data_IF_761409869512
#
_entry.id   IF_761409869512
#
_cell.length_a   1.000
_cell.length_b   1.000
_cell.length_c   1.000
_cell.angle_alpha   90.00
_cell.angle_beta   90.00
_cell.angle_gamma   90.00
#
_symmetry.space_group_name_H-M   'P 1'
#
loop_
_entity.id
_entity.type
_entity.pdbx_description
1 polymer ?
#
# COMPACT_ATOMS: atom_id res chain seq x y z
N UNK A 1 0.24 4.01 -6.11
CA UNK A 1 -0.68 3.81 -7.24
C UNK A 1 -0.29 2.37 -8.17
N UNK A 2 0.68 2.59 -8.91
CA UNK A 2 1.61 2.61 -10.11
C UNK A 2 2.13 0.50 -9.32
N UNK A 3 3.12 0.49 -8.16
CA UNK A 3 2.92 -0.45 -7.68
C UNK A 3 2.26 -1.08 -6.91
N UNK A 4 1.18 -1.01 -6.79
CA UNK A 4 -0.42 -1.65 -6.02
C UNK A 4 -1.01 -2.16 -7.02
N UNK A 5 -1.15 -1.53 -8.39
CA UNK A 5 -1.85 -1.76 -9.53
C UNK A 5 -1.31 -2.80 -10.49
N UNK A 6 0.28 -3.00 -10.27
CA UNK A 6 1.43 -3.72 -11.05
C UNK A 6 1.28 -4.99 -10.06
N UNK A 7 0.69 -4.85 -8.82
CA UNK A 7 0.80 -6.14 -8.47
C UNK A 7 -0.52 -6.76 -8.31
N UNK A 8 -1.08 -6.06 -8.58
CA UNK A 8 -2.59 -6.51 -8.83
C UNK A 8 -3.21 -7.30 -10.10
N UNK A 9 -2.33 -6.75 -10.98
CA UNK A 9 -2.34 -7.44 -12.76
C UNK A 9 -1.85 -8.52 -12.84
N UNK A 10 -0.51 -8.70 -12.12
CA UNK A 10 0.53 -10.21 -11.38
C UNK A 10 -0.56 -11.17 -10.97
N UNK A 11 -0.95 -10.78 -9.93
CA UNK A 11 -1.97 -11.91 -9.09
C UNK A 11 -3.19 -12.38 -10.00
N UNK A 12 -3.93 -11.10 -10.82
CA UNK A 12 -4.60 -11.31 -11.62
C UNK A 12 -4.44 -12.24 -13.25
N UNK A 13 -3.54 -12.01 -13.40
CA UNK A 13 -2.78 -12.89 -14.25
C UNK A 13 -2.34 -14.06 -13.89
N UNK A 14 -2.42 -14.68 -12.53
CA UNK A 14 -1.95 -16.05 -11.69
C UNK A 14 -0.18 -15.99 -11.65
N UNK A 15 0.38 -14.94 -11.62
CA UNK A 15 1.67 -14.60 -11.78
C UNK A 15 2.33 -14.73 -10.45
N UNK A 16 1.85 -15.35 -9.99
CA UNK A 16 2.01 -15.82 -8.39
C UNK A 16 3.53 -15.52 -7.72
N UNK A 17 4.31 -16.34 -8.74
CA UNK A 17 5.85 -16.47 -8.42
C UNK A 17 6.53 -14.79 -8.38
N UNK A 18 5.50 -14.28 -8.99
CA UNK A 18 6.41 -13.19 -8.35
C UNK A 18 6.28 -12.16 -7.40
N UNK A 19 4.96 -12.21 -6.47
CA UNK A 19 4.41 -11.94 -5.34
C UNK A 19 5.32 -11.18 -4.66
N UNK A 20 6.66 -11.92 -3.87
CA UNK A 20 7.18 -11.37 -3.12
C UNK A 20 8.48 -10.59 -3.61
N UNK A 21 8.40 -10.60 -4.44
CA UNK A 21 9.25 -9.11 -5.66
C UNK A 21 8.26 -8.23 -5.59
N UNK A 22 6.93 -7.94 -6.17
CA UNK A 22 5.72 -6.81 -6.28
C UNK A 22 5.52 -6.14 -4.70
N UNK A 23 5.62 -7.55 -3.81
CA UNK A 23 5.34 -7.21 -2.23
C UNK A 23 6.33 -5.66 -1.69
N UNK A 24 7.69 -6.65 -2.19
CA UNK A 24 8.87 -5.61 -1.65
C UNK A 24 8.96 -4.39 -2.31
N UNK A 25 8.14 -3.85 -3.83
CA UNK A 25 8.11 -3.07 -4.39
C UNK A 25 7.39 -1.80 -3.66
N UNK A 26 6.44 -3.12 -3.45
CA UNK A 26 5.23 -1.69 -2.76
C UNK A 26 5.79 -1.42 -1.66
N UNK A 27 6.47 -2.09 -0.52
CA UNK A 27 7.05 -1.87 0.53
C UNK A 27 7.77 -0.93 0.44
N UNK A 28 8.93 -1.15 -0.31
CA UNK A 28 10.02 0.11 -0.77
C UNK A 28 9.43 1.67 -0.76
N UNK A 29 8.34 1.65 -1.97
CA UNK A 29 7.05 2.70 -2.34
C UNK A 29 7.16 3.37 -0.68
N UNK A 30 5.98 2.66 0.15
CA UNK A 30 5.63 2.95 1.19
C UNK A 30 6.26 3.42 2.11
N UNK A 31 7.62 2.74 2.38
CA UNK A 31 8.60 3.39 3.24
C UNK A 31 9.41 4.93 2.88
N UNK A 32 9.74 4.98 1.72
CA UNK A 32 10.03 6.58 0.91
C UNK A 32 8.66 7.42 1.46
N UNK A 33 7.41 7.04 0.78
CA UNK A 33 6.30 7.67 1.23
C UNK A 33 6.15 8.30 2.79
N UNK A 34 6.28 7.62 3.46
CA UNK A 34 6.47 7.46 4.68
C UNK A 34 7.72 8.88 5.42
N UNK A 35 8.88 8.28 4.89
CA UNK A 35 9.68 9.38 5.20
C UNK A 35 9.98 11.20 4.31
N UNK A 36 9.16 10.90 3.36
CA UNK A 36 9.01 12.15 2.39
C UNK A 36 7.90 12.80 3.16
N UNK A 37 6.74 12.32 3.85
CA UNK A 37 5.90 12.77 4.83
C UNK A 37 6.10 13.67 6.29
N UNK A 38 7.28 12.64 6.59
CA UNK A 38 7.77 13.59 8.05
C UNK A 38 8.12 14.46 7.78
N UNK A 39 9.54 14.21 6.76
CA UNK A 39 10.18 15.73 6.15
C UNK A 39 9.67 16.83 5.71
N UNK A 40 8.40 16.63 5.13
CA UNK A 40 7.31 17.92 4.87
C UNK A 40 7.07 18.41 5.93
N UNK A 41 6.69 17.66 6.90
CA UNK A 41 6.01 17.94 8.50
C UNK A 41 7.06 18.68 8.81
N UNK A 42 8.18 18.35 9.16
CA UNK A 42 9.20 19.36 9.56
C UNK A 42 9.50 20.49 8.57
N UNK A 43 9.14 20.78 7.42
CA UNK A 43 9.82 21.79 7.18
C UNK A 43 8.40 22.97 7.83
N UNK A 44 7.27 22.16 7.07
CA UNK A 44 6.11 22.95 7.06
C UNK A 44 6.04 23.96 8.63
N UNK A 45 6.67 23.03 10.00
CA UNK A 45 6.52 23.31 11.54
C UNK A 45 7.28 24.68 11.37
N UNK A 46 8.37 25.05 10.68
CA UNK A 46 9.21 26.22 10.12
C UNK A 46 8.55 26.94 9.76
N UNK A 47 7.66 26.91 8.41
CA UNK A 47 6.65 28.10 8.31
C UNK A 47 5.59 28.26 9.40
N UNK A 48 5.23 27.42 10.10
CA UNK A 48 3.96 27.77 10.96
C UNK A 48 4.48 28.43 11.73
N UNK A 49 6.00 28.15 12.64
CA UNK A 49 6.35 29.40 13.63
C UNK A 49 6.46 30.44 12.90
N UNK A 50 6.61 31.04 11.87
CA UNK A 50 7.25 32.01 11.06
C UNK A 50 5.93 32.48 10.74
N UNK A 51 4.39 31.94 10.31
CA UNK A 51 3.26 32.74 10.68
C UNK A 51 2.83 32.53 12.33
N UNK A 52 3.67 32.20 13.27
CA UNK A 52 2.79 32.03 14.56
C UNK A 52 2.02 31.23 15.04
N UNK A 53 1.70 30.21 14.30
CA UNK A 53 1.29 28.80 14.37
C UNK A 53 1.90 27.26 15.39
N UNK A 54 1.14 26.95 15.59
CA UNK A 54 1.65 25.72 16.38
C UNK A 54 3.01 24.60 15.31
N UNK A 55 3.45 23.79 15.79
CA UNK A 55 4.58 23.39 14.98
C UNK A 55 3.60 22.22 14.20
N UNK A 56 2.56 21.63 15.03
CA UNK A 56 2.39 20.62 14.49
C UNK A 56 0.78 21.05 13.46
N UNK A 57 1.12 22.59 13.38
CA UNK A 57 -0.47 23.21 12.47
C UNK A 57 0.05 22.48 10.98
N UNK A 58 -1.85 21.63 10.47
CA UNK A 58 -2.29 21.11 9.61
C UNK A 58 -2.33 22.26 8.24
N UNK A 59 -2.08 21.60 6.84
CA UNK A 59 -2.07 22.37 5.80
C UNK A 59 -3.16 23.37 5.76
N UNK A 60 -4.09 22.90 5.90
CA UNK A 60 -5.42 23.49 5.86
C UNK A 60 -5.32 24.49 6.80
N UNK A 61 -4.60 24.67 7.94
CA UNK A 61 -4.46 25.74 8.69
C UNK A 61 -3.40 26.99 8.39
N UNK A 62 -2.46 25.96 7.66
CA UNK A 62 -1.59 26.80 7.31
C UNK A 62 -1.68 27.52 6.23
N UNK A 63 -2.68 26.80 5.18
CA UNK A 63 -3.22 27.30 3.92
C UNK A 63 -4.22 28.62 4.06
N UNK A 64 -4.52 28.85 5.26
CA UNK A 64 -5.88 30.30 6.15
C UNK A 64 -5.08 30.75 6.86
N UNK A 65 -3.79 30.10 7.32
CA UNK A 65 -2.73 31.65 7.88
C UNK A 65 -1.83 32.12 6.91
N UNK A 66 -1.66 31.77 5.99
CA UNK A 66 -0.57 32.35 4.71
C UNK A 66 -0.95 33.44 4.76
N UNK A 67 0.35 34.35 4.57
CA UNK A 67 -0.16 35.90 4.44
C UNK A 67 -0.85 35.98 3.23
N UNK A 68 -1.50 37.56 2.76
CA UNK A 68 -1.79 37.78 1.63
C UNK A 68 -0.62 37.94 0.28
N UNK A 69 -1.36 37.19 -0.77
CA UNK A 69 -0.93 36.77 -2.08
C UNK A 69 -1.40 35.20 -2.46
N UNK A 70 -0.33 34.95 -3.59
CA UNK A 70 -0.56 33.63 -4.24
C UNK A 70 -0.88 32.27 -3.03
N UNK A 71 0.49 32.36 -2.12
CA UNK A 71 -0.06 31.12 -1.15
C UNK A 71 -1.04 30.58 -0.33
N UNK A 72 -1.75 31.36 -0.42
CA UNK A 72 -3.52 30.78 -0.08
C UNK A 72 -3.77 29.92 -0.88
N UNK A 73 -3.88 30.47 -2.16
CA UNK A 73 -4.54 29.67 -2.78
C UNK A 73 -3.53 27.98 -3.70
N UNK A 74 -2.35 28.37 -3.74
CA UNK A 74 -1.67 27.15 -3.95
C UNK A 74 -1.23 26.57 -2.78
N UNK A 75 -0.93 26.41 -1.76
CA UNK A 75 -1.68 25.53 -0.18
C UNK A 75 -2.59 24.86 -0.39
N UNK A 76 -3.81 25.41 -0.70
CA UNK A 76 -5.60 25.25 -0.66
C UNK A 76 -5.44 24.17 -2.16
N UNK A 77 -4.77 24.22 -3.03
CA UNK A 77 -4.48 23.60 -4.48
C UNK A 77 -3.46 22.07 -4.14
N UNK A 78 -2.35 22.27 -3.54
CA UNK A 78 -1.68 21.11 -2.50
C UNK A 78 -2.87 20.52 -2.09
N UNK A 79 -3.34 20.82 -1.11
CA UNK A 79 -3.81 20.34 -0.26
C UNK A 79 -5.02 19.61 -0.72
N UNK A 80 -5.60 19.87 -1.84
CA UNK A 80 -6.98 19.03 -2.65
C UNK A 80 -6.57 17.75 -3.33
N UNK A 81 -5.15 18.12 -3.98
CA UNK A 81 -4.44 17.38 -4.69
C UNK A 81 -3.52 16.25 -4.13
N UNK A 82 -3.38 16.27 -3.23
CA UNK A 82 -2.68 15.49 -1.56
C UNK A 82 -3.60 14.68 -1.18
N UNK A 83 -5.16 14.91 -0.78
CA UNK A 83 -6.30 14.24 -0.25
C UNK A 83 -6.66 13.65 -1.54
N UNK A 84 -6.75 13.72 -3.15
CA UNK A 84 -7.01 13.23 -3.73
C UNK A 84 -6.59 12.14 -4.27
N UNK A 85 -5.00 12.23 -4.39
CA UNK A 85 -3.62 11.11 -4.22
C UNK A 85 -3.91 10.08 -2.73
N UNK A 86 -4.43 10.44 -2.04
CA UNK A 86 -4.39 9.86 -0.56
C UNK A 86 -5.58 8.96 -1.12
N UNK A 87 -6.66 8.97 -1.22
CA UNK A 87 -8.33 8.74 -1.47
C UNK A 87 -7.49 7.65 -2.40
N UNK A 88 -7.15 7.77 -3.91
CA UNK A 88 -6.65 6.62 -4.81
C UNK A 88 -5.84 5.87 -4.08
N UNK A 89 -4.95 5.92 -3.11
CA UNK A 89 -4.18 5.19 -2.41
C UNK A 89 -4.74 4.16 -1.80
N UNK A 90 -5.44 4.51 -1.58
CA UNK A 90 -7.02 4.08 -0.29
C UNK A 90 -7.59 2.96 -0.97
N UNK A 91 -7.97 3.51 -2.15
CA UNK A 91 -8.87 2.36 -2.95
C UNK A 91 -7.78 1.71 -3.81
N UNK A 92 -6.63 1.95 -4.44
CA UNK A 92 -5.44 1.02 -4.77
C UNK A 92 -5.27 -0.36 -3.85
N UNK A 93 -5.34 0.28 -2.79
CA UNK A 93 -4.75 -0.71 -1.79
C UNK A 93 -5.71 -1.68 -0.82
N UNK A 94 -7.00 -1.06 -1.19
CA UNK A 94 -7.94 -2.25 -0.65
C UNK A 94 -8.96 -2.99 -1.84
N UNK A 95 -8.41 -2.20 -2.75
CA UNK A 95 -8.52 -2.88 -4.58
C UNK A 95 -7.68 -4.30 -4.42
N UNK A 96 -6.46 -4.06 -4.20
CA UNK A 96 -5.51 -5.40 -3.82
C UNK A 96 -5.87 -6.13 -2.92
N UNK A 97 -6.34 -5.59 -1.84
CA UNK A 97 -5.90 -6.63 -0.80
C UNK A 97 -7.19 -7.42 -0.90
N UNK A 98 -8.85 -6.95 -1.52
CA UNK A 98 -9.77 -7.71 -1.80
C UNK A 98 -8.91 -9.12 -3.12
N UNK A 99 -8.24 -8.54 -3.80
CA UNK A 99 -7.80 -9.66 -4.50
C UNK A 99 -6.89 -10.71 -4.09
N UNK A 100 -6.46 -10.05 -3.24
CA UNK A 100 -5.72 -11.32 -2.99
C UNK A 100 -5.74 -11.94 -1.11
N UNK A 101 -6.84 -11.29 -0.54
CA UNK A 101 -7.91 -12.43 0.31
C UNK A 101 -8.86 -13.47 -0.68
N UNK A 102 -9.03 -13.09 -1.38
CA UNK A 102 -9.78 -13.75 -2.99
C UNK A 102 -8.73 -15.10 -2.90
N UNK A 103 -7.62 -15.10 -3.62
CA UNK A 103 -6.61 -16.24 -3.20
C UNK A 103 -5.93 -16.93 -2.12
N UNK A 104 -6.31 -16.45 -0.93
CA UNK A 104 -5.67 -16.80 0.47
C UNK A 104 -6.64 -17.76 0.54
N UNK A 105 -7.96 -17.64 0.32
CA UNK A 105 -9.07 -18.65 1.02
C UNK A 105 -8.74 -20.00 0.63
N UNK A 106 -8.99 -21.19 1.56
CA UNK A 106 -9.06 -22.06 1.68
C UNK A 106 -9.52 -22.51 0.49
N UNK A 107 -9.25 -23.44 -0.91
CA UNK A 107 -9.80 -23.58 -1.90
C UNK A 107 -10.39 -22.80 -2.81
N UNK A 108 -9.12 -21.63 -2.89
CA UNK A 108 -9.20 -20.88 -4.00
C UNK A 108 -8.09 -21.20 -5.30
N UNK A 109 -8.11 -20.76 -6.41
CA UNK A 109 -7.13 -21.60 -7.99
C UNK A 109 -5.46 -21.42 -7.19
N UNK A 110 -5.15 -20.55 -5.97
CA UNK A 110 -4.00 -21.25 -5.63
C UNK A 110 -3.43 -22.05 -5.07
N UNK A 111 -4.83 -22.52 -4.88
CA UNK A 111 -4.63 -24.31 -3.55
C UNK A 111 -5.39 -25.27 -4.25
N UNK A 112 -5.65 -25.14 -5.62
CA UNK A 112 -5.77 -26.65 -6.49
C UNK A 112 -5.12 -27.20 -6.43
N UNK A 113 -5.22 -28.83 -5.54
CA UNK A 113 -4.05 -29.83 -5.48
C UNK A 113 -4.41 -30.26 -7.23
N UNK A 114 -3.01 -29.87 -7.70
CA UNK A 114 -2.66 -30.77 -8.83
C UNK A 114 -3.37 -31.96 -9.36
N UNK A 115 -3.76 -31.90 -10.68
CA UNK A 115 -4.44 -33.11 -11.09
C UNK A 115 -3.38 -34.67 -10.86
N UNK A 116 -3.22 -35.01 -9.54
CA UNK A 116 -2.61 -36.40 -9.86
C UNK A 116 -3.18 -37.01 -9.23
N UNK A 117 -4.10 -37.89 -10.35
CA UNK A 117 -4.53 -39.52 -9.73
C UNK A 117 -4.17 -40.01 -11.49
N UNK A 118 -2.88 -40.87 -11.05
CA UNK A 118 -2.41 -41.43 -11.75
C UNK A 118 -2.38 -42.97 -10.98
N UNK A 119 -3.76 -43.57 -11.13
CA UNK A 119 -4.06 -44.58 -10.70
C UNK A 119 -2.53 -45.88 -10.84
N UNK A 120 -2.18 -46.17 -9.86
CA UNK A 120 -0.64 -47.23 -9.16
C UNK A 120 0.50 -46.71 -8.54
N UNK A 121 0.43 -47.86 -7.61
CA UNK A 121 1.81 -48.12 -6.95
C UNK A 121 1.67 -46.49 -5.80
N UNK A 122 1.22 -47.29 -4.47
CA UNK A 122 2.21 -46.55 -3.39
C UNK A 122 2.69 -44.58 -3.10
N UNK A 123 1.95 -44.05 -3.27
CA UNK A 123 1.95 -42.15 -2.94
C UNK A 123 2.73 -42.72 -1.90
N UNK A 124 4.13 -42.03 -2.33
CA UNK A 124 4.91 -40.94 -1.26
C UNK A 124 4.28 -39.78 -1.04
N UNK A 125 4.21 -39.45 0.06
CA UNK A 125 3.38 -37.68 0.47
C UNK A 125 4.62 -37.03 -0.52
N UNK A 126 3.99 -36.07 -1.51
CA UNK A 126 4.37 -35.11 -2.20
C UNK A 126 5.46 -33.86 -1.14
N UNK A 127 6.87 -33.99 -0.36
CA UNK A 127 6.89 -33.20 0.24
C UNK A 127 7.48 -32.03 -0.50
N UNK A 128 7.71 -32.21 -2.16
CA UNK A 128 8.03 -30.82 -2.31
C UNK A 128 6.46 -29.92 -3.07
N UNK A 129 5.74 -30.97 -3.40
CA UNK A 129 4.33 -29.79 -3.50
C UNK A 129 3.99 -29.29 -2.00
N UNK A 130 3.74 -29.75 -1.29
CA UNK A 130 3.72 -29.08 -0.09
C UNK A 130 4.40 -28.05 0.45
N UNK A 131 6.02 -27.86 0.27
CA UNK A 131 6.68 -26.82 0.37
C UNK A 131 6.19 -26.02 -0.35
N UNK A 132 6.19 -26.35 -1.54
CA UNK A 132 5.51 -24.95 -2.10
C UNK A 132 4.32 -24.27 -2.40
N UNK A 133 3.28 -25.11 -1.74
CA UNK A 133 2.05 -24.87 -1.65
C UNK A 133 2.04 -23.83 -0.18
N UNK A 134 3.25 -24.40 1.22
CA UNK A 134 3.29 -23.48 1.97
C UNK A 134 4.04 -22.11 1.93
N UNK A 135 4.96 -21.90 0.94
CA UNK A 135 6.00 -20.70 0.40
C UNK A 135 4.71 -19.98 -0.35
N UNK A 136 4.02 -20.26 -1.72
CA UNK A 136 3.04 -19.43 -1.78
C UNK A 136 2.01 -18.89 -0.36
N UNK A 137 1.42 -20.18 0.14
CA UNK A 137 0.44 -19.38 1.54
C UNK A 137 1.47 -18.28 2.18
N UNK A 138 2.47 -18.30 2.41
CA UNK A 138 3.26 -17.39 2.87
C UNK A 138 3.92 -15.70 2.19
N UNK A 139 3.37 -16.05 1.00
CA UNK A 139 3.92 -14.87 0.41
C UNK A 139 2.78 -14.06 -0.18
N UNK A 140 1.15 -14.92 -0.22
CA UNK A 140 0.20 -14.18 0.02
C UNK A 140 -0.01 -13.47 1.18
N UNK A 141 -0.13 -13.76 2.50
CA UNK A 141 0.43 -13.44 4.04
C UNK A 141 0.75 -12.25 4.38
N UNK A 142 2.22 -12.27 3.21
CA UNK A 142 3.04 -11.37 3.37
C UNK A 142 2.54 -10.33 2.43
N UNK A 143 1.91 -10.66 1.31
CA UNK A 143 1.46 -9.76 0.45
C UNK A 143 0.43 -8.65 1.15
N UNK A 144 -0.67 -9.59 1.98
CA UNK A 144 -1.60 -8.74 2.41
C UNK A 144 -1.01 -7.71 3.35
N UNK A 145 -0.02 -8.08 4.34
CA UNK A 145 0.71 -7.81 5.30
C UNK A 145 0.59 -5.95 4.66
N UNK A 146 1.80 -6.12 3.71
CA UNK A 146 2.29 -5.11 3.02
C UNK A 146 1.22 -3.98 2.71
N UNK A 147 -0.08 -4.40 1.63
CA UNK A 147 -1.27 -3.81 1.31
C UNK A 147 -1.80 -3.08 2.69
N UNK A 148 -2.10 -3.90 3.45
CA UNK A 148 -2.56 -3.07 5.13
C UNK A 148 -1.59 -2.07 5.23
N UNK A 149 -0.31 -2.09 4.87
CA UNK A 149 0.77 -0.96 5.56
C UNK A 149 0.66 0.50 4.74
N UNK A 150 -0.64 0.17 3.56
CA UNK A 150 -0.92 1.33 2.62
C UNK A 150 -1.20 2.56 3.33
N UNK A 151 -2.44 2.25 4.18
CA UNK A 151 -3.09 3.77 5.05
C UNK A 151 -1.78 4.61 5.47
N UNK A 152 -1.56 6.10 5.50
CA UNK A 152 -0.58 7.03 5.80
C UNK A 152 -1.17 7.78 6.81
N UNK A 153 -0.86 7.62 8.28
CA UNK A 153 -2.07 8.30 8.98
C UNK A 153 -1.28 9.84 9.12
N UNK A 154 0.13 9.38 9.40
CA UNK A 154 0.67 11.00 9.67
C UNK A 154 0.52 12.17 8.61
N UNK A 155 0.46 11.76 6.82
CA UNK A 155 -0.27 11.88 6.43
C UNK A 155 -1.48 12.82 6.47
N UNK A 156 -2.51 12.08 6.83
CA UNK A 156 -3.71 12.23 6.55
C UNK A 156 -4.06 13.59 7.92
N UNK A 157 -3.10 13.27 8.91
CA UNK A 157 -3.42 13.97 9.91
C UNK A 157 -3.07 15.84 9.53
N UNK A 158 -1.48 15.70 8.70
CA UNK A 158 -0.86 16.49 8.55
C UNK A 158 -1.58 17.50 7.42
N UNK A 159 -2.48 16.97 6.48
CA UNK A 159 -4.01 17.33 5.72
C UNK A 159 -4.92 17.32 6.29
N UNK A 160 -5.00 17.44 8.08
CA UNK A 160 -6.02 18.19 8.18
C UNK A 160 -7.52 17.57 8.47
N UNK A 161 -6.83 15.88 8.25
CA UNK A 161 -8.63 15.05 8.59
C UNK A 161 -9.31 14.56 7.16
#
# INVERSE_FOLDING_TARGET
MFRLETQRLHVLAGNLQWLSFTSAEVEAVLDRLRFEALARSVESAAVAAEWGLPAQAALNELAAAAPPGAWPDVLADHLEGLRALLRQLDDAARTGEATLRHLGRPGGPGMSPGPCAGRGATAQPDTAGVLDQLTMAGNIERALAVVRRSPQPLLAQYLGG
#
